data_IF_416082554844
#
_entry.id   IF_416082554844
#
_cell.length_a   1.000
_cell.length_b   1.000
_cell.length_c   1.000
_cell.angle_alpha   90.00
_cell.angle_beta   90.00
_cell.angle_gamma   90.00
#
_symmetry.space_group_name_H-M   'P 1'
#
loop_
_entity.id
_entity.type
_entity.pdbx_description
1 polymer ?
#
# COMPACT_ATOMS: atom_id res chain seq x y z
N UNK A 1 2.84 19.56 -13.92
CA UNK A 1 1.82 17.88 -15.03
C UNK A 1 1.17 17.24 -13.15
N UNK A 2 0.25 17.84 -13.12
CA UNK A 2 -0.87 16.81 -12.05
C UNK A 2 -1.00 15.49 -12.84
N UNK A 3 -0.42 14.12 -12.11
CA UNK A 3 -0.97 12.72 -12.79
C UNK A 3 -1.93 13.13 -11.87
N UNK A 4 -3.58 12.83 -12.41
CA UNK A 4 -4.70 12.68 -12.28
C UNK A 4 -4.86 10.85 -11.65
N UNK A 5 -5.05 10.54 -10.85
CA UNK A 5 -4.91 9.30 -10.21
C UNK A 5 -5.91 8.31 -10.49
N UNK A 6 -5.58 7.27 -11.17
CA UNK A 6 -6.82 6.31 -11.92
C UNK A 6 -7.59 6.29 -10.42
N UNK A 7 -9.18 6.86 -11.00
CA UNK A 7 -10.10 6.11 -10.29
C UNK A 7 -10.85 4.77 -10.03
N UNK A 8 -11.07 4.77 -8.72
CA UNK A 8 -11.44 3.19 -8.40
C UNK A 8 -12.95 3.61 -7.65
N UNK A 9 -13.36 2.54 -8.29
CA UNK A 9 -15.15 2.67 -8.22
C UNK A 9 -15.63 2.12 -6.89
N UNK A 10 -16.24 2.23 -5.65
CA UNK A 10 -16.61 1.17 -4.83
C UNK A 10 -18.39 1.15 -4.58
N UNK A 11 -18.58 0.23 -4.43
CA UNK A 11 -20.31 -0.25 -3.98
C UNK A 11 -20.21 -0.10 -2.27
N UNK A 12 -20.88 0.85 -1.75
CA UNK A 12 -21.21 0.77 -0.06
C UNK A 12 -22.72 1.08 0.05
N UNK A 13 -23.22 0.35 1.19
CA UNK A 13 -24.54 0.58 1.68
C UNK A 13 -24.70 2.04 2.06
N UNK A 14 -26.62 2.39 1.55
CA UNK A 14 -26.36 3.68 2.28
C UNK A 14 -26.16 4.07 3.47
N UNK A 15 -26.18 3.36 4.67
CA UNK A 15 -25.98 2.70 6.20
C UNK A 15 -24.73 3.44 6.33
N UNK A 16 -23.51 3.50 5.31
CA UNK A 16 -22.28 4.12 5.56
C UNK A 16 -21.92 5.99 5.44
N UNK A 17 -22.91 6.35 4.99
CA UNK A 17 -23.43 7.82 4.37
C UNK A 17 -22.76 8.39 5.81
N UNK A 18 -21.64 9.34 5.38
CA UNK A 18 -21.28 10.30 6.65
C UNK A 18 -20.27 9.54 7.26
N UNK A 19 -19.98 8.44 7.15
CA UNK A 19 -19.01 7.48 7.82
C UNK A 19 -17.66 7.58 6.55
N UNK A 20 -16.35 7.50 6.88
CA UNK A 20 -14.79 7.68 5.99
C UNK A 20 -14.75 6.05 6.28
N UNK A 21 -14.52 5.66 4.99
CA UNK A 21 -13.93 4.34 4.30
C UNK A 21 -12.24 4.45 3.97
N UNK A 22 -11.84 3.04 4.61
CA UNK A 22 -10.39 3.31 4.01
C UNK A 22 -10.19 2.12 3.13
N UNK A 23 -9.42 2.93 2.38
CA UNK A 23 -8.83 1.62 1.07
C UNK A 23 -7.36 1.59 1.82
N UNK A 24 -6.98 0.25 1.82
CA UNK A 24 -5.92 -0.49 1.78
C UNK A 24 -5.08 -1.35 0.50
N UNK A 25 -3.55 -2.17 0.33
CA UNK A 25 -3.46 -2.49 -0.40
C UNK A 25 -3.19 -3.92 0.25
N UNK A 26 -2.73 -5.02 -0.08
CA UNK A 26 -2.25 -6.37 0.43
C UNK A 26 -0.64 -5.91 0.21
N UNK A 27 -0.37 -6.79 1.56
CA UNK A 27 1.09 -6.37 1.95
C UNK A 27 2.16 -6.55 0.69
N UNK A 28 3.12 -5.94 0.80
CA UNK A 28 4.29 -6.45 -0.24
C UNK A 28 5.25 -7.08 0.59
N UNK A 29 5.50 -8.23 0.08
CA UNK A 29 6.96 -9.35 0.44
C UNK A 29 7.87 -8.56 -0.25
N UNK A 30 9.20 -7.95 0.81
CA UNK A 30 9.98 -7.25 0.34
C UNK A 30 11.17 -8.44 0.60
N UNK A 31 11.19 -9.63 0.60
CA UNK A 31 12.13 -10.33 0.82
C UNK A 31 12.46 -10.65 -0.50
N UNK A 32 11.84 -10.51 -2.02
CA UNK A 32 12.27 -10.82 -3.27
C UNK A 32 12.74 -9.46 -3.72
N UNK A 33 12.39 -8.11 -3.13
CA UNK A 33 13.25 -7.35 -4.18
C UNK A 33 14.33 -7.42 -4.09
N UNK A 34 15.32 -6.86 -5.10
CA UNK A 34 17.07 -6.89 -4.80
C UNK A 34 17.25 -5.53 -5.38
N UNK A 35 16.35 -4.66 -5.58
CA UNK A 35 16.46 -3.24 -6.20
C UNK A 35 15.58 -2.67 -6.67
N UNK A 36 15.11 -1.08 -7.08
CA UNK A 36 14.30 -0.86 -7.89
C UNK A 36 13.05 -1.20 -8.40
N UNK A 37 11.86 -1.55 -8.23
CA UNK A 37 11.32 -2.73 -8.80
C UNK A 37 9.58 -1.99 -8.45
N UNK A 38 8.77 -1.77 -9.70
CA UNK A 38 7.51 -1.41 -9.79
C UNK A 38 6.70 -2.96 -9.50
N UNK A 39 5.70 -2.97 -8.25
CA UNK A 39 4.98 -3.67 -7.98
C UNK A 39 3.44 -3.96 -8.09
N UNK A 40 2.69 -4.30 -9.29
CA UNK A 40 1.36 -4.55 -8.88
C UNK A 40 0.57 -4.54 -7.76
N UNK A 41 0.18 -4.15 -6.99
CA UNK A 41 -0.40 -4.52 -5.54
C UNK A 41 -2.25 -4.24 -6.02
N UNK A 42 -2.80 -5.31 -4.96
CA UNK A 42 -4.14 -5.35 -5.00
C UNK A 42 -4.72 -4.44 -3.75
N UNK A 43 -5.41 -3.70 -4.85
CA UNK A 43 -6.40 -2.87 -3.38
C UNK A 43 -7.15 -3.79 -2.82
N UNK A 44 -7.49 -3.76 -1.29
CA UNK A 44 -8.59 -3.84 -0.71
C UNK A 44 -9.09 -2.99 -0.21
N UNK A 45 -10.50 -3.31 0.36
CA UNK A 45 -11.47 -2.47 1.30
C UNK A 45 -10.96 -2.59 3.02
N UNK A 46 -11.00 -1.92 3.70
CA UNK A 46 -10.56 -1.99 5.02
C UNK A 46 -11.56 -2.84 5.62
N UNK A 47 -13.14 -2.60 5.34
CA UNK A 47 -14.28 -3.19 5.97
C UNK A 47 -14.85 -4.13 4.81
N UNK A 48 -15.42 -5.17 5.30
CA UNK A 48 -16.14 -5.86 4.45
C UNK A 48 -17.60 -5.23 4.15
N UNK A 49 -17.91 -4.47 4.87
CA UNK A 49 -19.39 -3.64 4.00
C UNK A 49 -18.93 -3.24 2.66
N UNK A 50 -17.65 -2.94 1.91
CA UNK A 50 -17.80 -1.83 0.80
C UNK A 50 -17.22 -3.22 0.17
N UNK A 51 -17.20 -2.98 -0.79
CA UNK A 51 -17.22 -4.08 -2.31
C UNK A 51 -16.68 -3.09 -3.65
N UNK A 52 -15.61 -3.51 -4.35
CA UNK A 52 -15.64 -3.32 -5.71
C UNK A 52 -16.42 -3.11 -6.77
N UNK A 53 -17.02 -2.35 -7.44
CA UNK A 53 -18.07 -2.85 -8.71
C UNK A 53 -17.77 -3.38 -9.98
N UNK A 54 -18.54 -4.19 -10.28
CA UNK A 54 -18.21 -5.43 -10.86
C UNK A 54 -17.18 -6.89 -10.76
N UNK A 55 -16.90 -7.31 -9.19
CA UNK A 55 -16.02 -7.95 -8.72
C UNK A 55 -14.63 -7.68 -9.00
N UNK A 56 -14.55 -6.41 -9.76
CA UNK A 56 -12.75 -6.46 -10.27
C UNK A 56 -12.40 -5.76 -8.95
N UNK A 57 -11.17 -6.64 -8.85
CA UNK A 57 -10.12 -6.02 -7.70
C UNK A 57 -9.19 -4.99 -8.15
N UNK A 58 -9.22 -3.51 -7.79
CA UNK A 58 -8.49 -2.60 -8.54
C UNK A 58 -6.75 -3.14 -8.45
N UNK A 59 -6.44 -2.99 -9.04
CA UNK A 59 -4.25 -3.13 -8.47
C UNK A 59 -3.32 -1.68 -8.70
N UNK A 60 -2.89 -1.43 -7.88
CA UNK A 60 -2.03 0.06 -8.40
C UNK A 60 -1.07 -0.32 -8.18
N UNK A 61 -0.15 0.12 -9.40
CA UNK A 61 1.51 -0.06 -9.44
C UNK A 61 2.50 1.11 -8.16
N UNK A 62 3.06 0.20 -7.24
CA UNK A 62 3.60 1.07 -6.46
C UNK A 62 5.22 0.42 -6.78
N UNK A 63 5.94 1.37 -6.79
CA UNK A 63 7.54 1.34 -7.16
C UNK A 63 8.13 1.63 -5.78
N UNK A 64 9.02 0.23 -5.49
CA UNK A 64 9.75 0.06 -4.04
C UNK A 64 10.85 0.18 -4.84
N UNK A 65 11.58 1.58 -4.09
CA UNK A 65 13.21 1.89 -4.57
C UNK A 65 13.77 1.53 -2.76
N UNK A 66 14.63 0.72 -2.61
CA UNK A 66 15.55 0.03 -1.95
C UNK A 66 16.98 1.01 -1.84
N UNK A 67 16.82 1.90 -0.63
CA UNK A 67 18.37 2.46 -0.40
C UNK A 67 19.33 1.42 0.56
N UNK A 68 20.42 1.58 0.46
CA UNK A 68 21.56 0.77 1.69
C UNK A 68 20.88 0.97 2.79
N UNK A 69 20.39 -0.18 3.60
CA UNK A 69 20.84 0.41 5.02
C UNK A 69 21.81 0.79 5.49
N UNK A 70 21.65 2.50 6.30
CA UNK A 70 22.45 2.84 6.89
C UNK A 70 22.28 1.69 8.40
N UNK A 71 23.89 1.13 8.39
CA UNK A 71 24.57 0.40 9.32
C UNK A 71 24.68 1.40 10.61
N UNK A 72 24.23 2.04 10.91
CA UNK A 72 24.13 2.67 12.04
C UNK A 72 25.32 1.47 13.33
N UNK A 73 26.32 1.87 12.65
CA UNK A 73 27.78 1.52 13.51
C UNK A 73 27.59 1.52 14.91
N UNK A 74 26.68 0.70 15.75
CA UNK A 74 27.30 0.72 17.24
C UNK A 74 28.63 0.18 17.62
N UNK A 75 29.10 1.88 17.50
CA UNK A 75 30.69 1.16 18.09
C UNK A 75 30.46 0.92 19.41
N UNK A 76 31.02 0.46 20.19
CA UNK A 76 30.74 -0.10 21.88
C UNK A 76 31.64 0.88 22.08
N UNK A 77 30.66 1.60 23.22
CA UNK A 77 31.41 2.36 23.98
C UNK A 77 31.45 1.78 25.55
N UNK A 78 32.40 0.79 26.35
CA UNK A 78 32.80 0.05 27.07
C UNK A 78 33.64 0.89 28.19
N UNK A 79 33.65 1.94 28.97
CA UNK A 79 34.18 2.73 29.70
C UNK A 79 34.21 2.11 31.32
N UNK A 80 35.49 1.85 31.81
CA UNK A 80 35.68 1.37 33.06
C UNK A 80 35.14 1.72 33.94
#
# INVERSE_FOLDING_TARGET
MSVEPQYVTVLAPFSLTGNKISLATEPIDLSKIKGPQAVNVKVVPSTSKVRFRNNQTPMVKVTVDMGPAEEKESKNGKED
#
